data_IF_282690082461
#
_entry.id   IF_282690082461
#
_cell.length_a   1.000
_cell.length_b   1.000
_cell.length_c   1.000
_cell.angle_alpha   90.00
_cell.angle_beta   90.00
_cell.angle_gamma   90.00
#
_symmetry.space_group_name_H-M   'P 1'
#
loop_
_entity.id
_entity.type
_entity.pdbx_description
1 polymer ?
#
# COMPACT_ATOMS: atom_id res chain seq x y z
N UNK A 1 16.51 21.49 -10.04
CA UNK A 1 16.54 19.96 -9.08
C UNK A 1 15.61 19.32 -9.85
N UNK A 2 15.57 17.94 -10.37
CA UNK A 2 14.41 17.32 -11.42
C UNK A 2 13.75 16.87 -9.76
N UNK A 3 12.85 17.28 -9.30
CA UNK A 3 12.12 15.99 -8.43
C UNK A 3 11.66 15.10 -9.39
N UNK A 4 12.33 13.90 -8.92
CA UNK A 4 11.87 12.44 -9.44
C UNK A 4 10.24 11.97 -8.97
N UNK A 5 9.44 12.08 -10.15
CA UNK A 5 8.44 11.83 -9.89
C UNK A 5 7.59 10.78 -8.87
N UNK A 6 7.44 10.73 -7.36
CA UNK A 6 6.69 9.75 -6.77
C UNK A 6 6.42 8.34 -7.57
N UNK A 7 7.12 7.34 -7.48
CA UNK A 7 6.58 6.22 -8.32
C UNK A 7 5.15 5.76 -7.71
N UNK A 8 4.25 6.33 -8.08
CA UNK A 8 2.33 5.60 -7.98
C UNK A 8 2.54 4.31 -8.23
N UNK A 9 2.28 3.28 -7.05
CA UNK A 9 1.95 2.03 -7.64
C UNK A 9 0.80 2.05 -8.71
N UNK A 10 1.46 1.37 -9.86
CA UNK A 10 0.39 1.08 -10.73
C UNK A 10 -0.58 -0.16 -10.91
N UNK A 11 -0.45 -1.36 -9.77
CA UNK A 11 -1.40 -1.95 -9.30
C UNK A 11 -1.57 -2.39 -8.43
N UNK A 12 -2.97 -2.40 -7.64
CA UNK A 12 -3.39 -3.52 -6.95
C UNK A 12 -4.37 -4.67 -7.21
N UNK A 13 -3.76 -5.93 -6.84
CA UNK A 13 -3.92 -7.05 -6.85
C UNK A 13 -4.58 -7.41 -5.73
N UNK A 14 -6.35 -7.97 -6.00
CA UNK A 14 -7.09 -8.79 -4.99
C UNK A 14 -6.40 -9.69 -5.04
N UNK A 15 -5.47 -10.39 -3.68
CA UNK A 15 -4.91 -12.20 -3.71
C UNK A 15 -6.15 -12.92 -3.06
N UNK A 16 -6.91 -12.67 -2.09
CA UNK A 16 -7.97 -13.57 -0.94
C UNK A 16 -9.37 -12.21 -0.67
N UNK A 17 -10.17 -12.53 -0.47
CA UNK A 17 -11.24 -11.85 0.23
C UNK A 17 -12.55 -12.44 0.62
N UNK A 18 -12.70 -12.77 1.36
CA UNK A 18 -13.92 -13.11 2.70
C UNK A 18 -14.26 -11.97 3.53
N UNK A 19 -15.32 -12.85 3.45
CA UNK A 19 -16.61 -11.44 4.78
C UNK A 19 -15.44 -10.71 5.93
N UNK A 20 -14.89 -11.65 6.54
CA UNK A 20 -13.55 -11.30 7.64
C UNK A 20 -12.04 -11.55 6.92
N UNK A 21 -11.24 -11.34 5.77
CA UNK A 21 -10.29 -11.16 5.90
C UNK A 21 -9.96 -11.24 4.12
N UNK A 22 -9.24 -9.62 4.14
CA UNK A 22 -8.73 -9.28 2.52
C UNK A 22 -6.98 -9.57 2.51
N UNK A 23 -6.81 -10.12 1.62
CA UNK A 23 -5.37 -10.03 1.21
C UNK A 23 -5.07 -9.08 -0.35
N UNK A 24 -4.70 -8.06 -0.19
CA UNK A 24 -4.02 -6.97 -1.44
C UNK A 24 -2.78 -7.38 -1.50
N UNK A 25 -2.32 -7.53 -2.79
CA UNK A 25 -0.87 -7.11 -3.42
C UNK A 25 -0.77 -5.71 -4.27
N UNK A 26 0.03 -4.63 -3.52
CA UNK A 26 0.18 -3.61 -4.85
C UNK A 26 1.54 -3.59 -5.00
N UNK A 27 2.14 -3.22 -5.99
CA UNK A 27 3.37 -3.10 -6.61
C UNK A 27 3.05 -2.36 -8.05
N UNK A 28 4.59 -1.35 -8.27
CA UNK A 28 5.91 -1.36 -7.69
C UNK A 28 5.47 -0.03 -6.41
N UNK A 29 6.26 -0.22 -5.74
CA UNK A 29 6.63 1.04 -4.39
C UNK A 29 7.98 1.70 -4.92
N UNK A 30 8.21 2.47 -4.83
CA UNK A 30 9.56 3.43 -4.71
C UNK A 30 10.28 2.49 -3.04
N UNK A 31 11.58 2.29 -3.00
CA UNK A 31 12.22 1.90 -1.97
C UNK A 31 12.07 2.56 -0.64
N UNK A 32 11.52 1.88 0.38
CA UNK A 32 11.23 2.35 1.25
C UNK A 32 9.70 3.08 1.86
N UNK A 33 9.04 3.34 0.47
CA UNK A 33 7.35 3.91 0.66
C UNK A 33 6.22 3.09 0.95
N UNK A 34 6.79 1.80 0.91
CA UNK A 34 5.83 0.42 1.08
C UNK A 34 5.22 0.70 2.62
N UNK A 35 6.87 1.09 3.32
CA UNK A 35 6.20 0.53 4.81
C UNK A 35 5.88 1.57 5.65
N UNK A 36 5.95 3.16 5.02
CA UNK A 36 5.30 3.90 5.33
C UNK A 36 3.92 4.30 5.27
N UNK A 37 3.61 3.16 3.62
CA UNK A 37 1.78 3.61 3.72
C UNK A 37 1.98 2.30 4.52
N UNK A 38 2.26 1.32 4.74
CA UNK A 38 1.86 -0.22 5.48
C UNK A 38 1.35 0.58 6.59
N UNK A 39 2.28 1.04 7.61
CA UNK A 39 2.14 1.66 8.81
C UNK A 39 0.99 3.10 9.51
N UNK A 40 0.90 3.68 7.96
CA UNK A 40 -0.02 4.61 8.01
C UNK A 40 -1.59 3.66 8.04
N UNK A 41 -1.89 2.75 7.03
CA UNK A 41 -2.86 2.08 6.96
C UNK A 41 -3.38 1.47 8.39
N UNK A 42 -2.24 0.70 8.56
CA UNK A 42 -2.39 -0.06 9.91
C UNK A 42 -2.53 1.00 11.12
N UNK A 43 -2.32 1.84 11.04
CA UNK A 43 -2.86 3.29 12.39
C UNK A 43 -4.28 3.39 11.69
N UNK A 44 -4.62 3.47 10.68
CA UNK A 44 -6.46 4.21 10.15
C UNK A 44 -6.80 3.13 10.52
N UNK A 45 -6.99 1.95 9.99
CA UNK A 45 -7.73 0.54 10.34
C UNK A 45 -7.62 0.06 11.79
N UNK A 46 -7.12 0.50 12.57
CA UNK A 46 -7.11 -0.11 13.93
C UNK A 46 -7.27 0.99 14.87
N UNK A 47 -7.40 2.17 14.75
CA UNK A 47 -7.75 3.36 15.13
C UNK A 47 -8.63 4.41 15.12
N UNK A 48 -9.67 4.18 14.53
CA UNK A 48 -10.47 4.85 14.10
C UNK A 48 -12.09 4.35 15.54
#
# INVERSE_FOLDING_TARGET
MKWKNLQKPKKLEKVELSDKFGKFISEPFERGYAIAIGNALRRILLSS
#
